data_IF_085174851340
#
_entry.id   IF_085174851340
#
_cell.length_a   1.000
_cell.length_b   1.000
_cell.length_c   1.000
_cell.angle_alpha   90.00
_cell.angle_beta   90.00
_cell.angle_gamma   90.00
#
_symmetry.space_group_name_H-M   'P 1'
#
loop_
_entity.id
_entity.type
_entity.pdbx_description
1 polymer ?
#
# COMPACT_ATOMS: atom_id res chain seq x y z
N UNK A 1 -16.75 19.45 -13.92
CA UNK A 1 -15.65 17.89 -13.81
C UNK A 1 -15.17 18.61 -12.45
N UNK A 2 -15.19 17.13 -12.07
CA UNK A 2 -15.04 17.19 -10.43
C UNK A 2 -13.54 16.85 -10.11
N UNK A 3 -12.71 16.31 -10.78
CA UNK A 3 -11.55 16.30 -10.70
C UNK A 3 -10.40 15.95 -11.89
N UNK A 4 -9.39 16.52 -12.67
CA UNK A 4 -8.92 15.98 -13.77
C UNK A 4 -7.53 15.50 -13.67
N UNK A 5 -7.48 14.41 -13.22
CA UNK A 5 -6.28 13.24 -13.04
C UNK A 5 -5.75 13.09 -14.18
N UNK A 6 -4.19 13.50 -13.82
CA UNK A 6 -2.69 12.80 -14.87
C UNK A 6 -2.08 12.08 -14.30
N UNK A 7 -2.20 10.51 -14.70
CA UNK A 7 -0.63 9.62 -14.08
C UNK A 7 -0.78 8.60 -15.15
N UNK A 8 -0.29 7.69 -14.41
CA UNK A 8 -0.02 6.18 -15.23
C UNK A 8 -1.29 4.89 -13.99
N UNK A 9 -2.31 4.46 -14.58
CA UNK A 9 -2.45 3.08 -13.92
C UNK A 9 -1.32 2.65 -13.46
N UNK A 10 -1.17 1.74 -12.43
CA UNK A 10 0.29 0.67 -11.90
C UNK A 10 -0.48 -0.29 -11.27
N UNK A 11 0.03 -1.27 -10.69
CA UNK A 11 0.26 -2.74 -9.54
C UNK A 11 1.45 -2.25 -8.75
N UNK A 12 1.48 -1.92 -7.00
CA UNK A 12 2.41 -1.53 -6.68
C UNK A 12 2.44 -2.69 -5.09
N UNK A 13 3.50 -3.14 -5.47
CA UNK A 13 4.40 -3.85 -3.74
C UNK A 13 5.25 -3.07 -2.95
N UNK A 14 5.18 -3.28 -1.69
CA UNK A 14 6.22 -2.82 -0.38
C UNK A 14 7.22 -3.48 -1.36
N UNK A 15 8.63 -2.47 -2.03
CA UNK A 15 10.02 -2.48 -2.13
C UNK A 15 10.98 -3.77 -1.20
N UNK A 16 10.47 -4.95 -0.87
CA UNK A 16 10.80 -5.64 -0.07
C UNK A 16 11.12 -7.26 -0.29
N UNK A 17 12.29 -7.83 0.27
CA UNK A 17 12.36 -9.21 0.06
C UNK A 17 12.47 -9.81 -1.42
N UNK A 18 11.36 -10.19 -1.77
CA UNK A 18 11.03 -10.54 -3.31
C UNK A 18 10.54 -9.99 -4.26
N UNK A 19 10.35 -8.79 -4.06
CA UNK A 19 9.32 -7.83 -4.92
C UNK A 19 10.56 -6.81 -5.71
N UNK A 20 9.80 -6.32 -6.62
CA UNK A 20 11.08 -5.22 -7.38
C UNK A 20 11.40 -4.16 -6.59
N UNK A 21 12.45 -3.88 -6.44
CA UNK A 21 13.28 -2.49 -6.07
C UNK A 21 12.62 -1.28 -5.76
N UNK A 22 12.14 -1.11 -7.19
CA UNK A 22 11.09 0.00 -6.97
C UNK A 22 9.50 0.01 -6.81
N UNK A 23 9.18 -1.24 -6.22
CA UNK A 23 7.97 -1.51 -6.08
C UNK A 23 6.76 -1.12 -6.92
N UNK A 24 7.38 -1.61 -8.38
CA UNK A 24 6.03 -1.50 -9.55
C UNK A 24 6.35 -2.90 -10.04
N UNK A 25 4.98 -3.44 -9.63
CA UNK A 25 4.56 -4.58 -10.66
C UNK A 25 4.24 -4.53 -11.98
N UNK A 26 3.28 -3.96 -12.33
CA UNK A 26 3.19 -3.50 -13.64
C UNK A 26 2.88 -1.82 -13.46
N UNK A 27 3.38 -0.94 -14.75
CA UNK A 27 2.98 0.50 -14.82
C UNK A 27 2.26 0.40 -16.35
N UNK A 28 1.37 1.14 -16.94
CA UNK A 28 0.94 1.66 -17.88
C UNK A 28 1.63 3.05 -18.54
N UNK A 29 1.28 3.39 -19.67
CA UNK A 29 2.08 4.81 -20.66
C UNK A 29 1.43 5.76 -19.51
N UNK A 30 1.64 6.99 -19.10
CA UNK A 30 1.49 8.13 -18.47
C UNK A 30 0.70 9.14 -19.25
N UNK A 31 -0.78 9.26 -18.72
CA UNK A 31 -1.83 10.11 -19.78
C UNK A 31 -2.18 9.56 -20.07
N UNK A 32 -2.10 8.36 -20.32
CA UNK A 32 -3.02 6.87 -21.43
C UNK A 32 -4.21 6.62 -20.87
N UNK A 33 -5.04 6.57 -22.18
CA UNK A 33 -6.41 5.86 -21.40
C UNK A 33 -6.33 4.22 -21.85
N UNK A 34 -5.65 3.53 -20.59
CA UNK A 34 -5.61 2.42 -20.85
C UNK A 34 -6.18 1.23 -19.78
N UNK A 35 -5.70 -0.50 -20.01
CA UNK A 35 -5.97 -1.29 -18.93
C UNK A 35 -4.56 -1.78 -18.74
N UNK A 36 -4.24 -1.39 -17.47
CA UNK A 36 -2.86 -1.98 -17.15
C UNK A 36 -3.11 -3.86 -15.94
N UNK A 37 -2.84 -4.95 -16.65
CA UNK A 37 -2.80 -5.58 -16.12
C UNK A 37 -0.97 -6.08 -15.82
N UNK A 38 -1.53 -6.75 -14.73
CA UNK A 38 -0.33 -8.13 -13.81
C UNK A 38 -1.09 -8.85 -12.98
N UNK A 39 0.20 -10.35 -12.67
CA UNK A 39 0.11 -11.34 -12.15
C UNK A 39 0.11 -10.60 -10.42
N UNK A 40 -0.87 -11.11 -9.55
CA UNK A 40 -0.57 -10.74 -8.14
C UNK A 40 -0.84 -11.91 -7.45
N UNK A 41 0.19 -12.19 -6.12
CA UNK A 41 0.10 -13.21 -5.38
C UNK A 41 0.14 -12.41 -4.07
N UNK A 42 -1.64 -12.61 -3.22
CA UNK A 42 -1.88 -11.65 -2.43
C UNK A 42 -1.03 -12.46 -0.70
N UNK A 43 -0.80 -13.58 -1.49
CA UNK A 43 -0.12 -14.88 -0.29
C UNK A 43 0.89 -13.94 0.33
N UNK A 44 1.86 -13.40 -0.30
CA UNK A 44 3.09 -12.47 -0.35
C UNK A 44 3.13 -11.33 0.71
N UNK A 45 1.83 -11.15 1.01
CA UNK A 45 1.32 -9.82 1.88
C UNK A 45 1.54 -10.09 3.38
N UNK A 46 1.35 -11.30 3.62
CA UNK A 46 1.15 -12.72 4.86
C UNK A 46 2.78 -12.11 5.37
N UNK A 47 3.49 -12.72 4.02
CA UNK A 47 5.19 -12.77 4.42
C UNK A 47 5.96 -11.71 4.37
N UNK A 48 5.40 -10.33 4.00
CA UNK A 48 6.35 -9.39 3.62
C UNK A 48 5.87 -8.79 5.28
N UNK A 49 4.67 -8.97 6.13
CA UNK A 49 3.81 -8.17 7.43
C UNK A 49 4.70 -8.92 8.40
N UNK A 50 5.26 -10.44 8.19
CA UNK A 50 5.87 -10.93 9.23
C UNK A 50 7.78 -11.11 9.30
N UNK A 51 7.76 -11.19 8.11
CA UNK A 51 9.46 -11.48 7.48
C UNK A 51 10.13 -10.18 6.61
N UNK A 52 9.02 -8.92 6.80
CA UNK A 52 10.01 -8.19 5.60
C UNK A 52 10.82 -7.24 6.65
N UNK A 53 11.99 -6.23 5.32
CA UNK A 53 12.96 -5.55 6.02
C UNK A 53 12.22 -4.53 6.95
N UNK A 54 11.38 -3.85 6.70
CA UNK A 54 10.46 -2.80 6.86
C UNK A 54 8.99 -3.31 7.58
N UNK A 55 8.62 -3.47 8.94
CA UNK A 55 7.47 -4.03 9.71
C UNK A 55 6.65 -2.90 10.18
N UNK A 56 5.96 -1.78 9.07
CA UNK A 56 4.86 -0.87 9.52
C UNK A 56 4.22 -0.97 10.31
N UNK A 57 3.35 -2.28 10.81
CA UNK A 57 2.11 -2.80 11.51
C UNK A 57 2.79 -3.34 12.33
N UNK A 58 4.04 -4.19 12.74
CA UNK A 58 4.42 -4.76 13.82
C UNK A 58 4.89 -3.30 14.82
N UNK A 59 5.92 -2.89 14.11
CA UNK A 59 6.59 -1.38 14.76
C UNK A 59 5.55 0.18 14.69
N UNK A 60 4.68 0.30 14.62
CA UNK A 60 3.73 1.04 14.78
C UNK A 60 3.73 1.52 16.22
N UNK A 61 3.47 0.48 17.33
CA UNK A 61 3.04 1.20 18.67
C UNK A 61 4.29 1.45 19.01
N UNK A 62 5.89 2.29 18.44
CA UNK A 62 7.26 2.65 18.88
C UNK A 62 6.80 4.03 18.43
N UNK A 63 6.07 4.43 17.94
CA UNK A 63 5.22 5.79 17.52
C UNK A 63 5.24 6.66 18.75
N UNK A 64 4.71 5.90 19.55
CA UNK A 64 3.66 6.38 21.01
C UNK A 64 4.95 6.53 22.14
N UNK A 65 4.77 7.80 23.09
CA UNK A 65 5.82 7.97 23.51
C UNK A 65 5.58 6.85 25.01
N UNK A 66 5.80 5.56 25.32
CA UNK A 66 5.79 5.23 26.44
C UNK A 66 4.50 4.84 27.02
N UNK A 67 3.82 4.80 26.21
CA UNK A 67 2.51 4.19 26.63
C UNK A 67 1.61 3.41 25.50
N UNK A 68 0.17 2.62 25.87
CA UNK A 68 -0.42 2.22 24.79
C UNK A 68 -0.78 3.39 23.55
N UNK A 69 -1.35 2.64 22.87
CA UNK A 69 -2.44 3.94 21.53
C UNK A 69 -3.33 4.15 22.29
N UNK A 70 -3.10 5.38 22.15
CA UNK A 70 -4.96 6.20 22.35
C UNK A 70 -5.70 6.01 21.69
N UNK A 71 -6.92 5.43 22.47
CA UNK A 71 -7.93 5.12 21.47
C UNK A 71 -8.41 6.00 20.93
N UNK A 72 -7.97 5.67 19.64
CA UNK A 72 -7.95 6.94 18.44
C UNK A 72 -10.02 6.93 18.50
N UNK A 73 -10.61 8.14 18.61
CA UNK A 73 -11.60 8.19 18.45
C UNK A 73 -12.13 8.53 16.55
N UNK A 74 -12.27 7.05 16.37
CA UNK A 74 -12.79 6.98 14.96
C UNK A 74 -14.08 7.02 14.40
N UNK A 75 -14.69 8.04 14.26
CA UNK A 75 -16.37 7.66 13.37
C UNK A 75 -16.16 6.87 12.32
N UNK A 76 -16.77 5.73 12.35
CA UNK A 76 -17.18 4.47 11.47
C UNK A 76 -18.27 5.35 10.85
N UNK A 77 -18.29 6.02 9.38
CA UNK A 77 -19.12 6.53 8.40
C UNK A 77 -19.67 5.25 7.72
N UNK A 78 -20.64 4.56 7.40
CA UNK A 78 -21.47 4.22 6.72
C UNK A 78 -21.89 4.79 5.39
N UNK A 79 -20.83 4.35 4.39
CA UNK A 79 -20.65 5.09 2.56
C UNK A 79 -22.08 4.48 2.36
N UNK A 80 -23.36 5.27 2.75
CA UNK A 80 -24.84 4.62 1.46
C UNK A 80 -24.37 5.01 0.12
#
# INVERSE_FOLDING_TARGET
>A
VLDENYGAAALYAPPDGDSPNDGILSIGELGASQWVYGEVDPDRVARWRTEGTVRPHEHWPEQLPGGPAPALSCEIVSLI
#
